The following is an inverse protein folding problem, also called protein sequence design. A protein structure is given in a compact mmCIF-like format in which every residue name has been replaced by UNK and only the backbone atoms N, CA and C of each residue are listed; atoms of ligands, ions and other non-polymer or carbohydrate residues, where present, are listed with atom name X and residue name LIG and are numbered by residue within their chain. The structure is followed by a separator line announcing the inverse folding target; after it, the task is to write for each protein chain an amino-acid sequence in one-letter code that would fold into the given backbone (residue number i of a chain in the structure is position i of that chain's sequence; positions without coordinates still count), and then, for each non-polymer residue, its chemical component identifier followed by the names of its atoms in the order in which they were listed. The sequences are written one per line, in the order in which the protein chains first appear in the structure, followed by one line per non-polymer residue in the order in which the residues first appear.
data_IF_968588152787
#
_entry.id   IF_968588152787
#
_cell.length_a   1.000
_cell.length_b   1.000
_cell.length_c   1.000
_cell.angle_alpha   90.00
_cell.angle_beta   90.00
_cell.angle_gamma   90.00
#
_symmetry.space_group_name_H-M   'P 1'
#
loop_
_entity.id
_entity.type
_entity.pdbx_description
1 polymer ?
#
# COMPACT_ATOMS: atom_id res chain seq x y z
N UNK A 1 -11.84 -6.49 -1.49
CA UNK A 1 -10.36 -6.45 -0.51
C UNK A 1 -9.33 -7.44 -1.22
N UNK A 2 -8.52 -7.52 -1.79
CA UNK A 2 -7.40 -8.34 -2.18
C UNK A 2 -6.40 -8.42 -0.57
N UNK A 3 -6.19 -8.78 0.41
CA UNK A 3 -5.36 -8.59 1.43
C UNK A 3 -4.30 -9.17 0.90
N UNK A 4 -3.98 -10.10 0.68
CA UNK A 4 -2.21 -10.98 0.74
C UNK A 4 -1.66 -9.87 -0.63
N UNK A 5 -2.47 -9.48 -1.50
CA UNK A 5 -1.91 -8.92 -2.05
C UNK A 5 -1.67 -7.51 -1.70
N UNK A 6 -2.15 -7.00 -1.05
CA UNK A 6 -2.36 -5.56 -0.18
C UNK A 6 -0.86 -5.95 0.71
N UNK A 7 -0.77 -7.11 1.30
CA UNK A 7 0.70 -7.47 2.09
C UNK A 7 1.59 -7.20 1.48
N UNK A 8 1.78 -8.32 0.04
CA UNK A 8 2.77 -8.15 -0.97
C UNK A 8 3.25 -6.37 -0.72
N UNK A 9 2.34 -6.03 -0.89
CA UNK A 9 2.87 -4.40 -1.81
C UNK A 9 3.34 -3.75 -0.39
N UNK A 10 2.60 -3.94 0.48
CA UNK A 10 3.38 -3.34 1.59
C UNK A 10 4.56 -3.67 2.11
N UNK A 11 4.89 -5.22 1.73
CA UNK A 11 6.58 -5.27 2.13
C UNK A 11 7.10 -4.67 1.03
N UNK A 12 7.00 -4.79 -0.25
CA UNK A 12 7.83 -4.16 -1.18
C UNK A 12 7.83 -2.72 -1.24
N UNK A 13 6.98 -1.64 -0.79
CA UNK A 13 7.17 -0.25 -0.09
C UNK A 13 8.14 0.01 1.29
N UNK A 14 7.78 -1.01 2.17
CA UNK A 14 8.46 -1.43 3.13
C UNK A 14 10.16 -1.41 3.07
N UNK A 15 10.37 -2.39 2.43
CA UNK A 15 11.65 -2.75 1.62
C UNK A 15 12.38 -1.55 0.63
N UNK A 16 11.47 -0.81 -0.54
CA UNK A 16 11.73 0.40 -1.06
C UNK A 16 12.30 1.24 0.07
N UNK A 17 11.09 1.34 0.73
CA UNK A 17 11.28 2.84 1.66
C UNK A 17 12.63 2.79 2.46
N UNK A 18 13.11 1.13 2.84
CA UNK A 18 14.32 1.41 4.38
C UNK A 18 15.57 1.67 3.14
N UNK A 19 15.58 1.31 1.79
CA UNK A 19 16.58 1.20 1.39
C UNK A 19 16.51 2.45 0.82
N UNK A 20 15.82 3.51 0.29
CA UNK A 20 15.83 5.01 0.03
C UNK A 20 16.26 5.67 1.33
N UNK A 21 16.01 5.44 2.54
CA UNK A 21 16.13 5.80 3.77
C UNK A 21 17.52 5.63 3.78
N UNK A 22 18.15 4.45 3.82
CA UNK A 22 19.35 4.14 4.42
C UNK A 22 20.44 4.72 2.51
N UNK A 23 19.88 4.81 1.86
CA UNK A 23 20.95 4.70 0.76
C UNK A 23 20.05 6.18 -0.31
N UNK A 24 20.05 7.30 -0.46
CA UNK A 24 19.49 8.21 -0.92
C UNK A 24 19.57 8.14 -2.65
N UNK A 25 20.61 7.21 -2.77
CA UNK A 25 20.62 7.22 -4.62
C UNK A 25 20.15 6.04 -5.24
N UNK A 26 19.15 5.66 -4.13
CA UNK A 26 18.27 4.43 -4.57
C UNK A 26 16.96 5.73 -5.68
N UNK A 27 17.03 6.78 -4.59
CA UNK A 27 15.98 7.41 -5.63
C UNK A 27 16.25 8.51 -6.17
N UNK A 28 18.07 9.10 -6.03
CA UNK A 28 18.01 10.57 -6.28
C UNK A 28 18.43 10.16 -7.54
N UNK A 29 19.28 9.00 -8.26
CA UNK A 29 20.05 8.72 -9.18
C UNK A 29 18.51 9.21 -10.47
N UNK A 30 17.83 8.29 -10.59
CA UNK A 30 16.52 7.74 -11.69
C UNK A 30 15.78 9.58 -11.78
N UNK A 31 15.98 9.91 -10.33
CA UNK A 31 15.77 11.50 -10.97
C UNK A 31 16.08 12.36 -11.16
N UNK A 32 17.85 12.15 -11.28
CA UNK A 32 18.53 13.40 -11.54
C UNK A 32 18.35 14.28 -10.23
N UNK A 33 18.63 13.73 -9.58
CA UNK A 33 18.97 14.52 -8.03
C UNK A 33 20.24 14.55 -7.48
N UNK A 34 20.68 16.16 -6.87
CA UNK A 34 22.19 15.97 -6.32
C UNK A 34 21.79 14.79 -4.98
N UNK A 35 22.75 13.84 -4.95
CA UNK A 35 23.09 13.00 -3.39
C UNK A 35 23.49 13.48 -2.30
N UNK A 36 23.50 14.50 -2.19
CA UNK A 36 23.84 15.28 -1.10
C UNK A 36 23.41 16.39 -0.89
N UNK A 37 23.64 16.65 0.59
CA UNK A 37 22.94 17.96 0.91
C UNK A 37 21.72 18.23 1.28
N UNK A 38 20.60 19.13 0.93
CA UNK A 38 19.51 19.26 1.44
C UNK A 38 18.73 17.88 0.84
N UNK A 39 18.84 17.83 -0.71
CA UNK A 39 18.35 16.72 -1.45
C UNK A 39 18.27 15.43 -0.78
N UNK A 40 19.14 15.01 -0.23
CA UNK A 40 19.54 13.89 0.63
C UNK A 40 18.66 13.71 1.62
N UNK A 41 18.57 14.42 2.22
CA UNK A 41 17.77 14.83 3.32
C UNK A 41 16.21 14.58 3.07
N UNK A 42 16.16 15.16 2.01
CA UNK A 42 14.61 15.43 1.69
C UNK A 42 14.33 13.82 1.20
N UNK A 43 15.35 13.51 0.38
CA UNK A 43 15.07 11.86 -0.36
C UNK A 43 14.98 10.90 0.79
N UNK A 44 15.40 10.94 2.07
CA UNK A 44 15.78 10.80 3.46
C UNK A 44 14.23 10.16 3.77
N UNK A 45 13.65 11.38 4.06
CA UNK A 45 12.61 11.78 5.10
C UNK A 45 11.32 10.98 3.80
N UNK A 46 11.69 11.03 2.40
CA UNK A 46 10.89 10.31 2.02
C UNK A 46 10.43 8.93 2.11
N UNK A 47 12.33 8.45 1.89
CA UNK A 47 11.98 7.03 2.52
C UNK A 47 11.54 6.89 3.58
N UNK A 48 12.01 7.41 4.99
CA UNK A 48 10.99 7.36 5.89
C UNK A 48 9.90 6.86 5.65
N UNK A 49 9.03 7.95 5.12
CA UNK A 49 7.81 8.10 5.22
C UNK A 49 7.13 6.85 4.23
N UNK A 50 7.64 6.18 3.50
CA UNK A 50 7.41 5.14 2.76
C UNK A 50 7.17 3.79 3.36
N UNK A 51 8.53 4.18 4.64
CA UNK A 51 8.72 2.54 5.09
C UNK A 51 7.91 2.31 6.40
N UNK A 52 7.53 3.67 7.03
CA UNK A 52 6.47 3.75 8.06
C UNK A 52 4.65 3.42 7.08
N UNK A 53 4.56 3.92 5.95
CA UNK A 53 3.37 3.30 5.17
C UNK A 53 3.09 1.95 4.93
N UNK A 54 4.52 1.45 4.47
CA UNK A 54 4.32 -0.12 3.88
C UNK A 54 4.44 -1.05 5.40
N UNK A 55 4.97 -0.65 6.63
CA UNK A 55 4.76 -1.51 7.94
C UNK A 55 2.90 -1.43 8.19
N UNK A 56 2.53 -0.21 8.22
CA UNK A 56 1.49 -0.25 8.32
C UNK A 56 0.46 -1.22 7.71
N UNK A 57 0.97 -1.48 6.17
CA UNK A 57 0.02 -2.09 5.61
C UNK A 57 0.31 -3.46 5.55
N UNK A 58 1.71 -3.78 6.89
CA UNK A 58 1.64 -5.32 6.87
C UNK A 58 1.59 -5.41 7.89
N UNK A 59 1.09 -4.14 9.40
CA UNK A 59 0.81 -4.99 10.41
C UNK A 59 -0.30 -4.81 10.97
N UNK A 60 -1.06 -3.41 10.69
CA UNK A 60 -2.59 -3.48 10.89
C UNK A 60 -3.64 -4.32 10.58
N UNK A 61 -4.38 -4.48 11.58
CA UNK A 61 -5.75 -5.35 11.30
C UNK A 61 -6.51 -5.75 9.27
N UNK A 62 -6.82 -6.80 8.88
CA UNK A 62 -7.30 -6.62 7.78
C UNK A 62 -8.63 -6.00 7.82
N UNK A 63 -9.11 -5.63 6.81
CA UNK A 63 -10.36 -5.10 7.16
C UNK A 63 -10.67 -3.19 6.66
N UNK A 64 -11.07 -2.44 7.55
CA UNK A 64 -10.88 -0.67 7.56
C UNK A 64 -9.61 -0.18 7.55
N UNK A 65 -8.69 -1.03 8.40
CA UNK A 65 -7.09 -0.22 8.62
C UNK A 65 -6.28 -0.56 7.86
N UNK A 66 -6.17 -1.59 7.57
CA UNK A 66 -5.65 -1.78 5.89
C UNK A 66 -6.17 -1.40 4.99
N UNK A 67 -7.45 -1.15 4.65
CA UNK A 67 -7.99 -0.41 3.34
C UNK A 67 -7.76 1.15 3.83
N UNK A 68 -7.64 1.77 4.96
CA UNK A 68 -7.09 3.15 5.13
C UNK A 68 -5.56 3.07 4.62
N UNK A 69 -4.97 2.39 5.05
CA UNK A 69 -3.57 2.30 5.05
C UNK A 69 -3.00 1.82 3.38
N UNK A 70 -3.84 1.64 2.74
CA UNK A 70 -3.87 1.52 1.49
C UNK A 70 -3.84 2.67 0.66
N UNK A 71 -5.28 3.17 0.66
CA UNK A 71 -5.56 4.40 0.32
C UNK A 71 -4.72 5.65 0.68
N UNK A 72 -4.02 6.08 1.95
CA UNK A 72 -3.02 6.57 2.24
C UNK A 72 -1.87 6.35 1.17
N UNK A 73 -1.56 4.94 0.97
CA UNK A 73 -0.43 4.65 -0.18
C UNK A 73 -0.76 5.05 -1.73
N UNK A 74 -2.03 4.97 -1.72
CA UNK A 74 -2.58 5.76 -3.30
C UNK A 74 -2.46 7.10 -3.14
N UNK A 75 -2.83 7.90 -2.09
CA UNK A 75 -2.92 9.35 -2.23
C UNK A 75 -0.96 10.00 -2.27
N UNK A 76 -0.40 9.65 -0.95
CA UNK A 76 0.90 9.67 -1.39
C UNK A 76 1.73 9.53 -2.69
N UNK A 77 1.62 8.32 -3.02
CA UNK A 77 2.20 8.17 -5.16
C UNK A 77 1.62 9.09 -5.68
N UNK A 78 -0.09 9.44 -5.59
CA UNK A 78 -0.24 10.80 -6.52
C UNK A 78 0.30 12.21 -6.39
N UNK A 79 0.29 12.30 -5.09
CA UNK A 79 1.15 13.22 -4.86
C UNK A 79 2.79 13.98 -5.10
N UNK A 80 3.21 12.08 -5.00
CA UNK A 80 4.69 12.51 -5.87
C UNK A 80 4.36 12.22 -7.24
N UNK A 81 3.66 11.90 -7.93
CA UNK A 81 3.23 11.65 -9.29
C UNK A 81 3.68 13.03 -9.40
N UNK A 82 2.35 14.40 -8.74
CA UNK A 82 2.08 15.47 -8.93
C UNK A 82 3.61 16.47 -8.88
N UNK A 83 4.04 16.06 -7.41
CA UNK A 83 5.58 16.65 -7.06
C UNK A 83 6.20 16.74 -8.29
N UNK A 84 6.69 15.66 -8.53
CA UNK A 84 7.89 15.01 -9.42
C UNK A 84 7.57 15.17 -11.25
N UNK A 85 6.38 15.26 -11.24
CA UNK A 85 5.95 15.71 -12.59
C UNK A 85 5.79 16.75 -12.63
N UNK A 86 6.29 17.64 -11.91
CA UNK A 86 6.15 19.46 -12.10
C UNK A 86 7.62 19.88 -11.87
N UNK A 87 8.10 19.63 -10.35
CA UNK A 87 9.73 20.21 -10.10
C UNK A 87 10.73 19.49 -10.68
N UNK A 88 10.77 18.18 -10.86
CA UNK A 88 12.19 17.89 -11.50
C UNK A 88 12.25 18.85 -12.79
N UNK A 89 13.69 18.99 -12.64
CA UNK A 89 14.22 19.41 -14.31
C UNK A 89 14.13 18.92 -15.67
N UNK A 90 14.64 17.93 -16.08
CA UNK A 90 14.49 17.21 -17.33
C UNK A 90 13.18 16.77 -17.48
N UNK A 91 12.56 16.77 -18.84
CA UNK A 91 11.24 16.10 -18.99
C UNK A 91 11.60 15.00 -18.80
N UNK A 92 11.98 14.21 -19.22
CA UNK A 92 12.48 12.58 -19.20
C UNK A 92 12.67 12.02 -17.91
N UNK A 93 13.06 12.66 -17.15
CA UNK A 93 13.09 12.50 -15.70
C UNK A 93 11.64 12.06 -14.91
N UNK A 94 10.60 13.45 -15.21
CA UNK A 94 9.73 13.85 -14.53
C UNK A 94 8.57 12.98 -14.70
N UNK A 95 8.91 12.03 -16.42
CA UNK A 95 7.90 11.06 -17.38
C UNK A 95 8.01 9.77 -16.58
N UNK A 96 9.39 9.35 -16.13
CA UNK A 96 10.06 8.47 -15.19
C UNK A 96 9.24 8.34 -13.82
N UNK A 97 9.74 9.78 -13.35
CA UNK A 97 9.08 9.46 -11.74
C UNK A 97 7.39 9.28 -11.14
N UNK A 98 6.80 10.21 -12.26
CA UNK A 98 5.35 10.59 -12.17
C UNK A 98 4.89 8.96 -12.90
N UNK A 99 5.47 8.05 -13.68
CA UNK A 99 4.83 7.03 -14.39
C UNK A 99 5.17 6.05 -13.37
N UNK A 100 6.11 5.90 -12.48
CA UNK A 100 6.54 4.72 -11.53
C UNK A 100 5.72 5.18 -10.52
N UNK A 101 5.45 6.56 -10.30
CA UNK A 101 4.82 6.45 -8.85
C UNK A 101 2.97 6.36 -8.96
N UNK A 102 2.60 6.90 -10.24
CA UNK A 102 1.36 6.58 -10.54
C UNK A 102 1.16 4.59 -10.84
N UNK A 103 2.16 3.92 -11.48
CA UNK A 103 1.89 2.41 -11.34
C UNK A 103 1.84 2.15 -10.06
N UNK A 104 2.52 2.51 -9.20
CA UNK A 104 2.62 1.77 -8.07
C UNK A 104 1.25 2.23 -7.61
N UNK A 105 0.63 3.41 -7.61
CA UNK A 105 -0.37 3.20 -6.87
C UNK A 105 -1.76 3.44 -7.67
N UNK A 106 -2.01 2.75 -8.60
CA UNK A 106 -2.68 2.29 -9.47
C UNK A 106 -2.47 0.60 -9.15
N UNK A 107 -1.27 0.03 -8.97
CA UNK A 107 -1.09 -1.84 -8.48
C UNK A 107 -1.83 -1.69 -6.83
N UNK A 108 -1.71 -0.80 -5.74
CA UNK A 108 -2.14 -0.83 -4.70
C UNK A 108 -4.05 -0.23 -4.75
N UNK A 109 -3.85 0.58 -5.35
CA UNK A 109 -5.94 0.93 -5.62
C UNK A 109 -6.09 -0.84 -5.97
N UNK A 110 -5.27 -0.90 -7.12
CA UNK A 110 -6.53 -2.52 -7.41
C UNK A 110 -6.13 -3.79 -6.23
N UNK A 111 -5.44 -3.76 -5.32
CA UNK A 111 -6.14 -4.65 -4.11
C UNK A 111 -7.04 -4.20 -3.41
N UNK A 112 -7.86 -2.97 -3.55
CA UNK A 112 -8.96 -2.61 -3.24
C UNK A 112 -10.61 -3.18 -3.33
N UNK A 113 -10.17 -3.57 -5.01
CA UNK A 113 -11.29 -3.73 -6.16
C UNK A 113 -12.12 -4.83 -5.82
N UNK A 114 -11.37 -5.89 -5.32
CA UNK A 114 -12.05 -7.20 -4.94
C UNK A 114 -12.43 -7.87 -3.33
N UNK A 115 -13.14 -6.82 -2.87
CA UNK A 115 -13.38 -6.86 -1.11
C UNK A 115 -14.63 -7.59 -1.17
N UNK A 116 -15.69 -7.96 -2.19
CA UNK A 116 -16.78 -8.67 -1.91
C UNK A 116 -16.74 -10.52 -2.73
N UNK A 117 -15.17 -10.76 -2.81
CA UNK A 117 -15.19 -12.03 -3.20
C UNK A 117 -14.74 -12.84 -2.23
N UNK A 118 -13.61 -12.74 -1.58
CA UNK A 118 -12.92 -13.05 0.16
C UNK A 118 -13.75 -13.70 0.67
N UNK A 119 -14.87 -12.39 1.18
CA UNK A 119 -15.71 -12.87 2.17
C UNK A 119 -17.16 -13.38 2.50
N UNK A 120 -17.44 -13.05 1.09
CA UNK A 120 -19.25 -13.33 0.96
C UNK A 120 -18.83 -15.38 0.95
N UNK A 121 -17.92 -16.04 1.30
CA UNK A 121 -18.09 -17.70 1.90
C UNK A 121 -17.79 -17.88 3.42
N UNK A 122 -16.79 -17.01 4.19
CA UNK A 122 -16.29 -17.32 5.76
C UNK A 122 -17.81 -16.74 6.16
N UNK A 123 -18.47 -16.01 5.51
CA UNK A 123 -19.71 -15.22 6.48
C UNK A 123 -20.62 -16.21 6.29
N UNK A 124 -21.04 -16.87 5.26
CA UNK A 124 -22.09 -17.89 4.48
C UNK A 124 -21.84 -19.03 5.49
N UNK A 125 -20.16 -19.36 5.62
CA UNK A 125 -20.16 -20.66 6.42
C UNK A 125 -20.30 -20.21 8.12
N UNK A 126 -20.14 -19.17 8.07
CA UNK A 126 -20.13 -18.59 9.79
C UNK A 126 -22.15 -18.66 9.97
N UNK A 127 -22.99 -17.96 9.08
CA UNK A 127 -24.29 -18.07 9.02
C UNK A 127 -24.78 -19.68 9.32
N UNK A 128 -24.24 -20.28 8.68
CA UNK A 128 -24.64 -22.13 8.19
C UNK A 128 -24.18 -23.05 9.47
N UNK A 129 -23.08 -22.68 10.27
CA UNK A 129 -22.94 -22.90 11.38
C UNK A 129 -23.88 -22.55 12.42
N UNK A 130 -24.00 -21.37 12.69
CA UNK A 130 -24.71 -21.03 13.14
C UNK A 130 -26.22 -21.54 13.25
N UNK A 131 -27.45 -21.70 11.79
CA UNK A 131 -27.90 -21.91 11.72
C UNK A 131 -28.22 -23.62 12.24
N UNK A 132 -27.01 -24.61 11.77
CA UNK A 132 -26.91 -25.78 12.26
C UNK A 132 -27.06 -25.99 13.76
N UNK A 133 -26.18 -25.25 14.51
CA UNK A 133 -26.13 -25.39 16.12
C UNK A 133 -27.39 -24.43 16.65
N UNK A 134 -27.79 -23.69 16.32
CA UNK A 134 -29.67 -23.32 16.18
C UNK A 134 -30.70 -24.73 16.01
N UNK A 135 -30.65 -24.99 15.33
CA UNK A 135 -31.13 -26.71 14.65
C UNK A 135 -30.85 -27.27 15.87
N UNK A 136 -30.02 -27.97 15.99
CA UNK A 136 -29.50 -28.62 16.92
C UNK A 136 -29.67 -29.09 18.68
N UNK A 137 -29.80 -27.28 18.48
CA UNK A 137 -30.28 -27.18 20.24
C UNK A 137 -32.04 -27.35 20.48
N UNK A 138 -32.50 -27.01 19.17
CA UNK A 138 -34.22 -27.27 19.43
C UNK A 138 -34.60 -28.64 19.15
N UNK A 139 -33.46 -29.64 18.72
CA UNK A 139 -33.79 -30.90 18.71
C UNK A 139 -33.70 -31.46 19.77
N UNK A 140 -32.96 -31.23 20.75
CA UNK A 140 -32.56 -32.02 22.11
C UNK A 140 -33.83 -31.44 22.98
N UNK A 141 -34.78 -30.57 22.88
CA UNK A 141 -35.37 -30.13 23.78
C UNK A 141 -37.04 -30.68 23.18
N UNK A 142 -36.85 -31.44 22.39
CA UNK A 142 -38.35 -32.27 21.77
C UNK A 142 -38.21 -34.12 22.39
#
# INVERSE_FOLDING_TARGET
MRTAAARAMGVATLGYGVAVACSPRVLARPCGLPEHGSSALLIRALGVRDAVIGAAMVTVPAGAALRTAVLCRVAVDAGDALLFGTFLARRSERAKAASAALAWAALCGWTLTDGGRETAPLVQDAANVAVRAAQSATRAEL
#
